data_IF_741128671924
#
_entry.id   IF_741128671924
#
_cell.length_a   1.000
_cell.length_b   1.000
_cell.length_c   1.000
_cell.angle_alpha   90.00
_cell.angle_beta   90.00
_cell.angle_gamma   90.00
#
_symmetry.space_group_name_H-M   'P 1'
#
loop_
_entity.id
_entity.type
_entity.pdbx_description
1 polymer ?
#
# COMPACT_ATOMS: atom_id res chain seq x y z
N UNK A 1 -11.36 12.62 -22.60
CA UNK A 1 -10.59 14.00 -22.62
C UNK A 1 -10.33 14.54 -24.32
N UNK A 2 -10.55 13.55 -25.41
CA UNK A 2 -10.11 13.67 -26.70
C UNK A 2 -8.72 14.44 -26.92
N UNK A 3 -8.01 13.47 -26.34
CA UNK A 3 -6.78 13.02 -26.57
C UNK A 3 -6.47 12.17 -27.59
N UNK A 4 -5.80 12.35 -29.14
CA UNK A 4 -5.50 11.41 -29.54
C UNK A 4 -3.92 10.56 -28.94
N UNK A 5 -4.22 9.45 -29.17
CA UNK A 5 -3.27 8.21 -28.81
C UNK A 5 -2.85 7.81 -29.66
N UNK A 6 -1.76 7.49 -29.83
CA UNK A 6 -0.93 6.66 -31.22
C UNK A 6 0.15 5.70 -29.92
N UNK A 7 1.04 4.03 -30.70
CA UNK A 7 1.49 3.72 -30.33
C UNK A 7 2.68 3.51 -31.30
N UNK A 8 3.96 4.64 -30.90
CA UNK A 8 5.17 4.65 -31.11
C UNK A 8 6.40 3.77 -31.23
N UNK A 9 6.89 2.66 -31.34
CA UNK A 9 7.87 1.89 -31.21
C UNK A 9 8.47 1.53 -29.75
N UNK A 10 7.15 1.57 -28.91
CA UNK A 10 6.57 0.96 -27.78
C UNK A 10 6.53 1.87 -26.94
N UNK A 11 6.24 3.61 -27.10
CA UNK A 11 5.96 4.53 -26.43
C UNK A 11 4.86 4.57 -26.77
N UNK A 12 3.72 5.23 -25.96
CA UNK A 12 2.41 5.83 -25.64
C UNK A 12 2.34 7.35 -26.29
N UNK A 13 2.16 7.89 -27.66
CA UNK A 13 1.56 9.41 -27.62
C UNK A 13 0.22 9.87 -27.78
N UNK A 14 0.43 10.68 -26.32
CA UNK A 14 -0.66 10.97 -26.03
C UNK A 14 -0.74 12.83 -26.80
N UNK A 15 -1.19 13.13 -27.77
CA UNK A 15 -1.92 14.47 -28.06
C UNK A 15 -2.99 15.45 -28.12
N UNK A 16 -3.04 16.41 -27.48
CA UNK A 16 -4.76 17.23 -27.84
C UNK A 16 -4.64 18.11 -28.78
N UNK A 17 -5.59 17.24 -29.98
CA UNK A 17 -5.96 17.96 -31.06
C UNK A 17 -6.05 19.26 -31.15
N UNK A 18 -6.29 20.00 -30.36
CA UNK A 18 -6.79 21.71 -30.24
C UNK A 18 -5.83 22.05 -29.56
N UNK A 19 -4.76 21.90 -29.32
CA UNK A 19 -3.95 22.36 -28.01
C UNK A 19 -4.45 22.40 -26.82
N UNK A 20 -5.83 21.86 -26.11
CA UNK A 20 -6.17 21.61 -24.96
C UNK A 20 -7.00 20.62 -25.23
N UNK A 21 -6.96 19.62 -24.29
CA UNK A 21 -8.01 18.30 -23.35
C UNK A 21 -9.50 19.03 -23.87
N UNK A 22 -10.46 18.54 -23.54
CA UNK A 22 -12.06 18.84 -23.80
C UNK A 22 -12.73 17.98 -22.46
N UNK A 23 -13.22 18.93 -21.99
CA UNK A 23 -14.03 18.17 -20.49
C UNK A 23 -15.02 17.03 -20.60
N UNK A 24 -15.15 16.29 -19.86
CA UNK A 24 -16.29 15.17 -20.47
C UNK A 24 -16.65 14.60 -19.22
N UNK A 25 -17.66 13.83 -19.38
CA UNK A 25 -18.36 12.51 -18.36
C UNK A 25 -17.70 11.67 -18.72
N UNK A 26 -16.75 10.84 -17.47
CA UNK A 26 -15.90 10.25 -17.86
C UNK A 26 -16.26 9.00 -16.62
N UNK A 27 -16.59 7.74 -16.87
CA UNK A 27 -16.47 6.28 -15.85
C UNK A 27 -15.33 5.56 -15.96
N UNK A 28 -14.53 5.20 -14.37
CA UNK A 28 -13.52 5.01 -13.77
C UNK A 28 -13.55 3.75 -13.24
N UNK A 29 -15.32 3.26 -13.07
CA UNK A 29 -15.56 1.63 -12.41
C UNK A 29 -14.91 0.56 -13.40
N UNK A 30 -14.45 -0.26 -12.84
CA UNK A 30 -14.20 -1.50 -12.98
C UNK A 30 -15.07 -2.58 -12.45
N UNK A 31 -14.29 -3.99 -13.12
CA UNK A 31 -15.22 -5.07 -11.82
C UNK A 31 -14.52 -5.23 -11.40
N UNK A 32 -13.38 -5.04 -10.58
CA UNK A 32 -12.69 -4.47 -9.12
C UNK A 32 -13.00 -3.71 -8.49
N UNK A 33 -13.61 -2.45 -9.01
CA UNK A 33 -14.10 -1.44 -8.22
C UNK A 33 -13.48 0.16 -8.88
N UNK A 34 -13.47 1.14 -8.45
CA UNK A 34 -12.46 2.15 -9.22
C UNK A 34 -10.60 2.31 -8.94
N UNK A 35 -10.15 2.80 -10.25
CA UNK A 35 -8.69 2.73 -10.44
C UNK A 35 -7.93 4.34 -9.67
N UNK A 36 -7.57 4.19 -9.01
CA UNK A 36 -7.31 5.03 -8.21
C UNK A 36 -6.10 5.88 -9.44
N UNK A 37 -4.65 4.90 -9.46
CA UNK A 37 -4.10 6.01 -11.10
C UNK A 37 -4.81 6.53 -11.73
N UNK A 38 -5.92 6.04 -12.35
CA UNK A 38 -6.57 6.23 -13.34
C UNK A 38 -7.44 7.77 -12.55
N UNK A 39 -8.11 7.70 -11.81
CA UNK A 39 -8.64 9.15 -10.95
C UNK A 39 -7.31 9.89 -10.78
N UNK A 40 -6.35 9.83 -10.39
CA UNK A 40 -5.60 10.58 -10.30
C UNK A 40 -5.11 11.37 -11.30
N UNK A 41 -4.91 10.76 -12.89
CA UNK A 41 -3.98 10.91 -14.00
C UNK A 41 -5.31 12.07 -14.60
N UNK A 42 -6.44 11.02 -14.87
CA UNK A 42 -7.68 11.85 -15.35
C UNK A 42 -8.37 13.16 -14.37
N UNK A 43 -8.39 13.59 -13.46
CA UNK A 43 -8.10 14.90 -12.71
C UNK A 43 -7.33 15.61 -12.74
N UNK A 44 -5.69 15.22 -12.81
CA UNK A 44 -4.80 15.89 -13.12
C UNK A 44 -5.22 16.86 -14.68
N UNK A 45 -5.28 15.86 -15.52
CA UNK A 45 -5.53 16.53 -16.88
C UNK A 45 -6.76 17.34 -17.29
N UNK A 46 -7.54 16.85 -16.16
CA UNK A 46 -8.68 17.72 -16.17
C UNK A 46 -8.32 19.13 -15.79
N UNK A 47 -7.73 19.32 -14.93
CA UNK A 47 -7.83 20.76 -14.73
C UNK A 47 -7.37 21.84 -15.54
N UNK A 48 -6.76 21.46 -16.65
CA UNK A 48 -6.58 22.10 -17.79
C UNK A 48 -7.02 21.94 -19.39
N UNK A 49 -8.37 21.19 -19.03
CA UNK A 49 -9.26 20.91 -20.49
C UNK A 49 -10.40 22.42 -20.11
N UNK A 50 -10.72 22.05 -21.79
CA UNK A 50 -11.57 23.24 -21.39
C UNK A 50 -13.21 22.75 -21.10
N UNK A 51 -14.02 23.22 -20.40
CA UNK A 51 -14.96 23.05 -19.74
C UNK A 51 -15.30 21.99 -18.71
N UNK A 52 -15.87 21.42 -18.42
CA UNK A 52 -16.14 20.36 -16.97
C UNK A 52 -16.26 19.41 -17.37
N UNK A 53 -15.49 18.34 -17.09
CA UNK A 53 -15.11 17.05 -16.00
C UNK A 53 -15.77 16.51 -14.86
N UNK A 54 -16.22 15.48 -15.27
CA UNK A 54 -17.21 15.02 -14.41
C UNK A 54 -16.76 13.54 -14.09
N UNK A 55 -15.95 13.03 -13.04
CA UNK A 55 -15.25 11.45 -12.80
C UNK A 55 -16.90 10.81 -12.28
N UNK A 56 -16.74 9.46 -12.78
CA UNK A 56 -17.94 9.42 -12.02
C UNK A 56 -16.95 7.49 -11.52
N UNK A 57 -17.36 7.17 -10.89
CA UNK A 57 -16.95 5.78 -10.05
C UNK A 57 -15.19 6.35 -9.59
N UNK A 58 -14.78 7.61 -9.33
CA UNK A 58 -13.82 7.88 -8.97
C UNK A 58 -13.29 6.99 -7.78
N UNK A 59 -11.88 6.70 -7.71
CA UNK A 59 -11.50 6.65 -6.35
C UNK A 59 -11.03 7.48 -5.46
N UNK A 60 -12.06 6.43 -4.13
CA UNK A 60 -11.91 7.75 -2.94
C UNK A 60 -10.80 8.07 -1.75
N UNK A 61 -9.63 7.27 -2.59
CA UNK A 61 -8.90 6.81 -1.41
C UNK A 61 -8.07 8.26 -1.00
N UNK A 62 -7.22 8.57 0.49
CA UNK A 62 -7.18 9.74 0.56
C UNK A 62 -6.08 10.50 0.19
N UNK A 63 -4.92 9.69 -1.07
CA UNK A 63 -4.24 10.02 -1.67
C UNK A 63 -4.89 10.98 -2.71
N UNK A 64 -6.11 10.53 -3.39
CA UNK A 64 -7.15 11.08 -4.51
C UNK A 64 -7.24 12.82 -3.80
N UNK A 65 -7.47 12.86 -2.46
CA UNK A 65 -8.03 14.09 -1.39
C UNK A 65 -6.99 14.78 -2.09
N UNK A 66 -5.88 14.35 -1.01
CA UNK A 66 -4.51 15.18 -1.17
C UNK A 66 -4.06 15.61 -2.50
N UNK A 67 -4.08 14.93 -3.62
CA UNK A 67 -3.57 15.13 -4.90
C UNK A 67 -4.81 16.45 -5.44
N UNK A 68 -6.10 16.38 -5.07
CA UNK A 68 -7.06 17.61 -5.60
C UNK A 68 -6.37 18.73 -4.27
N UNK A 69 -6.40 18.61 -3.26
CA UNK A 69 -6.03 19.89 -2.72
C UNK A 69 -4.65 20.71 -2.71
N UNK A 70 -3.63 19.98 -3.58
CA UNK A 70 -2.10 20.38 -3.92
C UNK A 70 -2.57 20.71 -5.08
N UNK A 71 -3.47 20.77 -6.38
CA UNK A 71 -4.11 20.90 -7.39
C UNK A 71 -5.29 22.49 -6.97
N UNK A 72 -5.72 22.18 -6.17
CA UNK A 72 -6.96 23.24 -5.62
C UNK A 72 -5.86 24.39 -5.16
N UNK A 73 -4.64 24.15 -4.38
CA UNK A 73 -4.09 25.15 -3.86
C UNK A 73 -3.55 25.95 -5.31
N UNK A 74 -2.91 24.87 -6.25
CA UNK A 74 -2.29 25.54 -7.45
C UNK A 74 -3.33 26.34 -8.41
N UNK A 75 -4.58 26.79 -7.80
CA UNK A 75 -5.75 27.32 -8.63
C UNK A 75 -6.66 26.45 -9.55
N UNK A 76 -6.57 25.22 -9.26
CA UNK A 76 -7.67 24.39 -9.73
C UNK A 76 -9.09 24.84 -9.39
N UNK A 77 -9.92 23.76 -9.89
CA UNK A 77 -11.47 23.97 -9.17
C UNK A 77 -11.76 22.46 -9.12
N UNK A 78 -11.59 21.58 -8.28
CA UNK A 78 -12.00 20.31 -7.93
C UNK A 78 -13.02 20.25 -6.63
N UNK A 79 -14.13 19.27 -7.16
CA UNK A 79 -15.22 19.07 -6.21
C UNK A 79 -15.46 17.99 -6.02
N UNK A 80 -15.67 17.36 -4.71
CA UNK A 80 -15.92 15.84 -4.88
C UNK A 80 -15.18 15.12 -4.28
N UNK A 81 -13.58 15.33 -4.10
CA UNK A 81 -12.53 14.52 -3.79
C UNK A 81 -12.62 13.95 -2.92
N UNK A 82 -12.57 12.79 -2.68
CA UNK A 82 -12.75 11.53 -1.58
C UNK A 82 -14.38 10.94 -1.74
N UNK A 83 -15.08 11.48 -2.34
CA UNK A 83 -16.16 10.72 -3.23
C UNK A 83 -16.52 9.69 -4.53
N UNK A 84 -17.47 9.04 -4.57
CA UNK A 84 -17.06 8.51 -6.42
C UNK A 84 -17.11 9.20 -7.30
N UNK A 85 -17.65 10.65 -6.66
CA UNK A 85 -18.02 11.57 -7.57
C UNK A 85 -17.18 13.20 -7.90
N UNK A 86 -16.16 12.87 -8.90
CA UNK A 86 -15.23 14.13 -8.60
C UNK A 86 -15.65 15.39 -10.19
N UNK A 87 -15.79 16.43 -9.80
CA UNK A 87 -16.01 17.62 -10.69
C UNK A 87 -15.07 18.16 -10.57
N UNK A 88 -15.01 18.59 -11.75
CA UNK A 88 -13.17 19.30 -12.45
C UNK A 88 -14.01 20.42 -13.18
N UNK A 89 -13.81 21.66 -12.97
CA UNK A 89 -13.33 22.73 -13.73
C UNK A 89 -12.34 23.37 -14.35
N UNK A 90 -12.53 22.97 -15.82
CA UNK A 90 -10.85 23.15 -16.41
C UNK A 90 -10.21 25.15 -16.30
N UNK A 91 -8.96 24.93 -15.76
CA UNK A 91 -8.79 26.59 -15.70
C UNK A 91 -7.59 26.61 -16.77
N UNK A 92 -7.52 27.82 -17.45
CA UNK A 92 -6.64 28.59 -18.08
C UNK A 92 -4.97 28.02 -17.70
N UNK A 93 -4.61 28.52 -16.59
CA UNK A 93 -3.09 27.98 -16.07
C UNK A 93 -3.38 27.45 -14.53
N UNK A 94 -2.34 26.59 -14.03
CA UNK A 94 -2.18 26.34 -12.66
C UNK A 94 -0.56 27.58 -12.28
N UNK A 95 -0.91 27.69 -11.08
CA UNK A 95 0.39 28.18 -10.75
C UNK A 95 1.21 27.17 -9.70
N UNK A 96 2.37 28.04 -9.06
CA UNK A 96 3.20 27.43 -8.36
C UNK A 96 1.94 27.29 -7.16
N UNK A 97 2.24 26.29 -6.46
CA UNK A 97 1.84 26.17 -4.53
C UNK A 97 2.78 25.09 -3.46
N UNK A 98 2.88 25.48 -2.26
CA UNK A 98 3.36 24.74 -1.65
C UNK A 98 2.33 23.77 -0.44
N UNK A 99 2.70 22.57 -0.80
CA UNK A 99 1.88 21.50 0.13
C UNK A 99 2.74 20.49 0.77
N UNK A 100 2.19 20.18 1.74
CA UNK A 100 2.80 19.10 2.73
C UNK A 100 1.82 17.91 2.08
N UNK A 101 2.68 16.59 1.72
CA UNK A 101 1.57 15.81 1.60
C UNK A 101 1.85 15.50 2.49
N UNK A 102 0.36 13.90 2.37
CA UNK A 102 -0.27 13.42 3.36
C UNK A 102 0.75 12.42 3.87
N UNK A 103 1.27 11.89 5.10
CA UNK A 103 1.77 10.48 5.25
C UNK A 103 1.39 9.44 4.91
N UNK A 104 2.33 8.57 4.12
CA UNK A 104 2.35 7.26 3.74
C UNK A 104 1.48 6.38 4.60
N UNK A 105 -0.43 5.92 4.54
CA UNK A 105 -0.66 5.12 5.25
C UNK A 105 0.05 4.07 4.93
N UNK A 106 0.31 3.31 3.68
CA UNK A 106 0.61 1.67 3.68
C UNK A 106 2.15 1.51 4.26
N UNK A 107 2.75 2.60 4.25
CA UNK A 107 4.12 2.27 4.77
C UNK A 107 3.56 2.17 6.66
N UNK A 108 3.12 2.92 7.11
CA UNK A 108 2.35 3.30 8.66
C UNK A 108 2.01 1.70 9.02
N UNK A 109 1.00 1.45 8.07
CA UNK A 109 0.28 -0.05 8.41
C UNK A 109 1.11 -1.58 8.23
N UNK A 110 2.12 -1.03 7.38
CA UNK A 110 3.66 -2.15 7.40
C UNK A 110 4.47 -1.61 8.79
N UNK A 111 4.70 -0.22 9.12
CA UNK A 111 5.45 -0.34 10.39
C UNK A 111 4.77 -0.52 11.59
N UNK A 112 3.05 -1.15 11.92
CA UNK A 112 2.14 -1.54 12.93
C UNK A 112 2.42 -3.06 12.60
N UNK A 113 2.63 -3.43 11.86
CA UNK A 113 3.02 -5.10 11.77
C UNK A 113 4.15 -5.18 12.21
N UNK A 114 5.74 -4.27 11.88
CA UNK A 114 6.49 -5.34 12.34
C UNK A 114 7.01 -5.49 14.59
N UNK A 115 6.53 -4.10 14.88
CA UNK A 115 5.93 -4.93 16.63
C UNK A 115 5.45 -5.98 17.00
N UNK A 116 3.97 -6.27 16.36
CA UNK A 116 3.24 -7.30 16.06
C UNK A 116 3.86 -8.72 15.75
N UNK A 117 4.40 -8.79 14.29
CA UNK A 117 5.27 -9.93 14.18
C UNK A 117 6.08 -10.33 15.39
N UNK A 118 6.83 -9.58 15.96
CA UNK A 118 8.00 -9.80 16.64
C UNK A 118 7.75 -9.53 18.49
N UNK A 119 6.44 -9.41 18.91
CA UNK A 119 6.41 -8.87 20.40
C UNK A 119 7.20 -8.11 20.79
N UNK A 120 7.13 -6.84 19.74
CA UNK A 120 7.61 -5.90 20.57
C UNK A 120 6.46 -4.54 20.92
N UNK A 121 7.22 -3.48 21.08
CA UNK A 121 6.49 -1.75 21.24
C UNK A 121 7.34 -1.00 20.63
N UNK A 122 6.85 -0.05 19.76
CA UNK A 122 6.88 1.32 19.33
C UNK A 122 6.31 2.33 18.98
N UNK A 123 6.49 3.28 18.90
CA UNK A 123 5.95 4.57 18.78
C UNK A 123 6.11 5.15 17.18
N UNK A 124 5.03 5.05 16.41
CA UNK A 124 5.03 6.01 15.66
C UNK A 124 4.49 7.10 15.24
N UNK A 125 5.47 8.09 14.98
CA UNK A 125 5.19 9.81 14.44
C UNK A 125 4.62 9.82 13.10
N UNK A 126 3.72 10.95 13.22
CA UNK A 126 2.90 11.42 11.65
C UNK A 126 2.48 9.94 11.13
N UNK A 127 1.40 9.23 11.55
CA UNK A 127 0.66 8.71 11.39
C UNK A 127 -0.60 8.94 11.05
N UNK A 128 -1.03 8.74 9.70
CA UNK A 128 -2.64 8.64 9.60
C UNK A 128 -3.50 7.93 10.06
N UNK A 129 -4.09 7.99 11.02
CA UNK A 129 -4.47 6.34 11.47
C UNK A 129 -6.12 6.96 11.23
N UNK A 130 -6.84 7.79 10.80
CA UNK A 130 -7.85 7.83 10.22
C UNK A 130 -8.01 7.22 8.71
N UNK A 131 -6.99 6.95 7.92
CA UNK A 131 -6.83 6.30 6.79
C UNK A 131 -6.44 4.89 6.44
N UNK A 132 -6.00 4.46 8.19
CA UNK A 132 -6.17 3.02 8.36
C UNK A 132 -7.37 2.67 9.21
N UNK A 133 -8.63 2.95 9.13
CA UNK A 133 -9.54 2.51 10.00
C UNK A 133 -9.68 0.95 10.09
N UNK A 134 -9.97 0.80 9.13
CA UNK A 134 -10.10 -1.02 8.36
C UNK A 134 -8.97 -2.02 8.85
N UNK A 135 -7.77 -1.13 8.54
CA UNK A 135 -6.24 -1.99 9.42
C UNK A 135 -6.27 -2.41 10.33
N UNK A 136 -6.68 -0.94 11.36
CA UNK A 136 -6.89 -1.14 12.93
C UNK A 136 -7.75 -1.94 13.68
N UNK A 137 -8.25 -2.24 12.71
CA UNK A 137 -10.08 -3.48 13.00
C UNK A 137 -9.35 -4.51 12.87
N UNK A 138 -8.77 -4.81 11.76
CA UNK A 138 -8.18 -6.11 11.56
C UNK A 138 -6.66 -6.05 12.71
N UNK A 139 -5.97 -5.47 13.21
CA UNK A 139 -5.43 -5.28 13.74
C UNK A 139 -5.47 -5.75 15.46
N UNK A 140 -6.33 -4.63 15.67
CA UNK A 140 -7.51 -5.08 16.79
C UNK A 140 -7.95 -6.26 17.26
N UNK A 141 -8.52 -6.93 16.31
CA UNK A 141 -8.87 -8.56 16.33
C UNK A 141 -7.83 -9.41 16.46
N UNK A 142 -6.78 -9.07 15.83
CA UNK A 142 -5.81 -10.07 15.75
C UNK A 142 -4.77 -10.01 17.16
N UNK A 143 -5.19 -9.11 18.29
CA UNK A 143 -4.73 -8.75 19.34
C UNK A 143 -3.86 -7.91 19.77
N UNK A 144 -3.40 -7.15 18.35
CA UNK A 144 -2.51 -5.83 18.07
C UNK A 144 -3.14 -4.67 18.57
N UNK A 145 -2.69 -4.07 19.27
CA UNK A 145 -3.27 -2.58 20.81
C UNK A 145 -2.17 -0.89 20.00
N UNK A 146 -3.45 -0.78 18.69
CA UNK A 146 -2.93 0.83 18.43
C UNK A 146 -3.74 2.19 19.39
N UNK A 147 -2.61 2.88 20.35
CA UNK A 147 -3.24 3.23 20.81
C UNK A 147 -2.98 5.25 20.78
N UNK A 148 -3.87 5.40 20.05
CA UNK A 148 -3.02 7.65 19.89
C UNK A 148 -2.45 8.09 20.83
N UNK A 149 -1.67 8.76 20.72
CA UNK A 149 -0.93 9.21 21.82
C UNK A 149 -0.68 10.42 21.53
N UNK A 150 -1.92 11.23 22.33
CA UNK A 150 -1.94 13.06 22.21
C UNK A 150 -2.80 13.31 21.47
N UNK A 151 -3.50 14.37 21.24
CA UNK A 151 -4.77 14.80 20.53
C UNK A 151 -3.67 15.76 19.67
N UNK A 152 -3.50 15.19 18.46
CA UNK A 152 -2.98 16.51 17.41
C UNK A 152 -4.01 17.02 16.74
N UNK A 153 -3.86 18.43 15.94
CA UNK A 153 -4.35 19.19 15.82
C UNK A 153 -4.81 18.18 14.14
N UNK A 154 -3.99 17.56 13.93
CA UNK A 154 -4.43 16.94 12.40
C UNK A 154 -4.20 15.35 12.36
N UNK A 155 -5.64 14.52 12.37
CA UNK A 155 -6.26 13.39 12.07
C UNK A 155 -5.32 12.55 11.33
N UNK A 156 -4.54 13.35 10.68
CA UNK A 156 -3.48 12.37 9.28
C UNK A 156 -2.34 12.34 9.91
N UNK A 157 -2.09 13.47 10.78
CA UNK A 157 -0.88 13.34 11.76
C UNK A 157 -0.31 12.83 13.20
N UNK A 158 -1.20 11.96 13.34
CA UNK A 158 -1.05 10.96 14.74
C UNK A 158 0.35 10.51 14.95
N UNK A 159 0.48 10.64 16.76
CA UNK A 159 1.46 9.96 16.96
C UNK A 159 0.82 8.56 17.60
N UNK A 160 1.30 7.34 17.62
CA UNK A 160 0.99 5.91 18.17
C UNK A 160 1.88 5.18 18.40
N UNK A 161 1.07 4.41 19.44
CA UNK A 161 1.94 3.30 19.74
C UNK A 161 1.36 2.29 19.81
N UNK A 162 2.33 0.94 19.15
CA UNK A 162 1.83 -0.35 18.62
C UNK A 162 2.45 -1.02 19.86
N UNK A 163 1.42 -2.11 20.34
CA UNK A 163 1.80 -3.27 21.24
C UNK A 163 1.10 -4.59 20.36
N UNK A 164 1.14 -5.64 21.07
CA UNK A 164 0.00 -6.55 20.79
C UNK A 164 0.35 -7.56 22.26
N UNK A 165 -0.59 -8.53 21.83
CA UNK A 165 -0.62 -9.52 23.24
C UNK A 165 0.33 -10.19 22.43
N UNK A 166 0.64 -11.29 23.64
CA UNK A 166 1.87 -12.04 23.01
C UNK A 166 1.08 -13.42 22.32
N UNK A 167 -0.05 -13.51 22.31
CA UNK A 167 0.26 -14.56 21.60
C UNK A 167 -0.96 -13.79 20.30
N UNK A 168 -1.10 -14.09 19.09
CA UNK A 168 -1.77 -13.43 18.11
C UNK A 168 -2.79 -13.98 17.91
N UNK A 169 -4.42 -13.37 17.56
CA UNK A 169 -5.68 -14.16 17.53
C UNK A 169 -5.14 -14.15 15.88
N UNK A 170 -6.13 -15.20 15.65
CA UNK A 170 -6.66 -15.29 14.00
C UNK A 170 -7.60 -14.22 13.55
N UNK A 171 -7.52 -13.96 12.25
CA UNK A 171 -8.78 -12.74 12.21
C UNK A 171 -8.81 -13.05 10.29
N UNK A 172 -10.38 -12.30 9.85
CA UNK A 172 -10.69 -12.36 8.68
C UNK A 172 -10.53 -10.96 8.05
N UNK A 173 -10.19 -11.08 7.05
CA UNK A 173 -10.33 -9.83 6.17
C UNK A 173 -10.55 -9.87 4.89
N UNK A 174 -11.51 -9.04 3.90
CA UNK A 174 -11.38 -8.99 2.64
C UNK A 174 -10.85 -7.44 2.10
N UNK A 175 -9.70 -7.63 0.62
CA UNK A 175 -9.65 -5.88 -0.10
C UNK A 175 -10.26 -5.53 -0.44
N UNK A 176 -10.54 -4.18 -0.22
CA UNK A 176 -11.69 -3.64 -0.89
C UNK A 176 -11.28 -1.99 -0.96
N UNK A 177 -11.49 -1.21 -2.40
CA UNK A 177 -11.39 0.39 -2.11
C UNK A 177 -11.61 0.94 -1.01
N UNK A 178 -10.76 2.08 -0.47
CA UNK A 178 -11.03 2.78 0.49
C UNK A 178 -12.70 3.26 0.55
N UNK A 179 -12.82 3.31 1.82
CA UNK A 179 -12.62 2.98 3.24
C UNK A 179 -12.06 1.40 3.81
N UNK A 180 -12.41 0.60 2.61
CA UNK A 180 -12.54 -0.76 3.07
C UNK A 180 -10.55 -1.35 3.13
N UNK A 181 -10.04 -2.39 3.64
CA UNK A 181 -8.97 -3.04 3.91
C UNK A 181 -8.44 -2.62 2.71
N UNK A 182 -7.20 -2.26 2.11
CA UNK A 182 -6.18 -2.12 1.29
C UNK A 182 -5.38 -2.64 0.72
N UNK A 183 -5.62 -3.58 -0.03
CA UNK A 183 -4.75 -4.38 -1.39
C UNK A 183 -3.10 -4.26 -1.14
N UNK A 184 -2.80 -3.15 -0.65
CA UNK A 184 -1.45 -2.96 -0.77
C UNK A 184 -0.38 -2.93 1.16
N UNK A 185 -1.56 -3.62 1.97
CA UNK A 185 -1.50 -4.00 3.38
C UNK A 185 -1.65 -5.48 3.33
N UNK A 186 -2.03 -6.31 2.15
CA UNK A 186 -2.90 -7.61 2.23
C UNK A 186 -1.41 -8.80 2.37
N UNK A 187 0.07 -8.48 1.99
CA UNK A 187 0.95 -9.37 2.25
C UNK A 187 1.43 -9.16 3.98
N UNK A 188 1.56 -8.26 4.07
CA UNK A 188 1.78 -7.47 5.43
C UNK A 188 1.02 -8.11 6.43
N UNK A 189 -0.13 -8.07 6.32
CA UNK A 189 -1.03 -8.68 7.03
C UNK A 189 -0.99 -10.28 6.78
N UNK A 190 -1.24 -11.01 6.12
CA UNK A 190 -0.46 -12.28 5.40
C UNK A 190 0.36 -12.69 6.12
N UNK A 191 1.52 -11.92 6.36
CA UNK A 191 3.14 -12.53 7.07
C UNK A 191 2.70 -12.29 8.71
N UNK A 192 1.90 -11.45 9.04
CA UNK A 192 1.72 -11.41 10.68
C UNK A 192 0.86 -12.44 10.98
N UNK A 193 -0.24 -12.90 10.18
CA UNK A 193 -1.14 -13.89 10.96
C UNK A 193 -0.71 -15.29 10.15
N UNK A 194 0.74 -15.26 9.77
CA UNK A 194 1.39 -16.89 9.91
C UNK A 194 1.32 -17.13 11.25
N UNK A 195 1.76 -16.42 12.07
CA UNK A 195 1.90 -16.67 13.61
C UNK A 195 0.69 -16.32 14.73
N UNK A 196 -0.48 -16.14 14.10
CA UNK A 196 -1.36 -16.53 14.63
C UNK A 196 -2.09 -17.77 15.38
N UNK A 197 -2.49 -17.88 16.26
CA UNK A 197 -3.06 -19.28 17.18
C UNK A 197 -4.19 -19.45 16.86
N UNK A 198 -3.97 -19.96 14.98
CA UNK A 198 -5.48 -20.60 14.56
C UNK A 198 -5.17 -20.49 13.52
N UNK A 199 -6.90 -20.22 12.35
CA UNK A 199 -6.76 -20.44 11.17
C UNK A 199 -7.71 -18.63 10.92
N UNK A 200 -6.76 -17.96 9.59
CA UNK A 200 -7.07 -16.85 9.47
C UNK A 200 -7.49 -16.57 7.95
N UNK A 201 -8.57 -15.91 7.45
CA UNK A 201 -9.00 -15.90 5.89
C UNK A 201 -8.83 -14.74 5.62
N UNK A 202 -8.00 -14.90 4.48
CA UNK A 202 -7.96 -13.69 3.78
C UNK A 202 -8.14 -13.57 2.14
N UNK A 203 -9.11 -12.90 1.70
CA UNK A 203 -9.99 -12.49 0.73
C UNK A 203 -9.27 -11.16 -0.56
N UNK A 204 -8.77 -11.90 -1.45
CA UNK A 204 -8.01 -10.26 -2.21
C UNK A 204 -9.11 -10.37 -3.49
N UNK A 205 -9.88 -9.35 -3.23
CA UNK A 205 -10.88 -8.46 -4.43
C UNK A 205 -10.54 -7.17 -5.05
N UNK A 206 -9.24 -6.88 -4.97
CA UNK A 206 -8.82 -5.90 -5.58
C UNK A 206 -7.96 -5.90 -7.27
N UNK A 207 -7.24 -6.86 -6.62
CA UNK A 207 -6.16 -7.48 -7.43
C UNK A 207 -6.18 -9.41 -7.33
N UNK A 208 -7.22 -10.27 -7.51
CA UNK A 208 -7.16 -11.60 -6.78
C UNK A 208 -6.39 -12.56 -7.31
N UNK A 209 -5.60 -11.89 -8.21
CA UNK A 209 -3.83 -12.66 -8.67
C UNK A 209 -2.34 -12.66 -7.45
N UNK A 210 -2.85 -11.48 -6.94
CA UNK A 210 -1.84 -10.76 -6.23
C UNK A 210 -1.08 -11.71 -4.77
N UNK A 211 -0.89 -12.98 -4.94
CA UNK A 211 -0.31 -13.81 -4.01
C UNK A 211 0.54 -14.40 -4.24
N UNK A 212 1.98 -13.85 -5.69
CA UNK A 212 3.26 -14.33 -5.25
C UNK A 212 4.10 -14.68 -4.15
N UNK A 213 3.50 -13.83 -2.83
CA UNK A 213 4.09 -14.19 -1.84
C UNK A 213 3.76 -15.47 -0.85
N UNK A 214 2.74 -15.86 -1.31
CA UNK A 214 2.13 -16.92 -0.69
C UNK A 214 3.43 -18.54 -1.01
N UNK A 215 3.80 -18.34 -1.91
CA UNK A 215 4.71 -19.06 -2.21
C UNK A 215 6.57 -18.99 -1.22
N UNK A 216 6.57 -17.58 -1.34
CA UNK A 216 7.94 -17.41 -0.42
C UNK A 216 7.80 -17.66 1.23
N UNK A 217 6.41 -17.48 1.73
CA UNK A 217 6.47 -17.51 3.04
C UNK A 217 5.89 -18.79 3.42
N UNK A 218 5.67 -19.75 2.30
CA UNK A 218 5.44 -21.17 2.62
C UNK A 218 7.42 -21.94 2.38
N UNK A 219 7.82 -21.68 1.66
CA UNK A 219 9.34 -21.97 2.06
C UNK A 219 10.08 -21.33 3.74
N UNK A 220 9.05 -20.54 4.41
CA UNK A 220 9.70 -19.85 5.54
C UNK A 220 9.00 -20.96 6.39
N UNK A 221 8.01 -21.78 6.05
CA UNK A 221 7.18 -22.61 6.74
C UNK A 221 5.78 -22.42 7.14
N UNK A 222 5.72 -21.35 6.38
CA UNK A 222 4.00 -20.76 6.78
C UNK A 222 3.04 -22.21 5.98
N UNK A 223 2.14 -22.16 6.63
CA UNK A 223 0.77 -23.52 6.00
C UNK A 223 -0.16 -22.02 5.27
N UNK A 224 0.02 -22.38 4.13
CA UNK A 224 -0.84 -21.28 3.09
C UNK A 224 -2.13 -22.67 2.32
N UNK A 225 -2.85 -22.25 2.09
CA UNK A 225 -4.05 -22.97 0.80
C UNK A 225 -4.63 -21.80 0.53
N UNK A 226 -4.47 -21.94 -0.86
CA UNK A 226 -5.09 -20.82 -1.72
C UNK A 226 -6.10 -21.56 -2.23
N UNK A 227 -7.24 -21.12 -2.60
CA UNK A 227 -8.26 -21.27 -3.31
C UNK A 227 -9.07 -19.77 -4.06
N UNK A 228 -8.29 -20.05 -4.85
CA UNK A 228 -9.01 -18.47 -5.83
C UNK A 228 -8.28 -17.53 -5.71
N UNK A 229 -9.24 -16.58 -5.19
CA UNK A 229 -9.01 -15.68 -4.79
C UNK A 229 -8.57 -14.98 -2.80
N UNK A 230 -8.80 -16.49 -2.79
CA UNK A 230 -8.64 -16.36 -1.16
C UNK A 230 -7.83 -17.19 -0.66
N UNK A 231 -7.36 -16.95 0.55
CA UNK A 231 -6.09 -17.29 1.47
C UNK A 231 -6.31 -18.24 2.67
N UNK A 232 -6.05 -19.72 2.87
CA UNK A 232 -6.30 -19.50 4.53
C UNK A 232 -5.27 -20.07 4.84
N UNK A 233 -5.07 -19.16 5.98
CA UNK A 233 -3.63 -18.96 6.54
C UNK A 233 -3.62 -19.98 8.10
N UNK A 234 -2.79 -20.64 7.95
CA UNK A 234 -2.96 -21.97 9.12
C UNK A 234 -1.69 -21.20 9.85
N UNK A 235 -1.98 -20.57 11.49
CA UNK A 235 -1.44 -20.24 11.87
C UNK A 235 -0.06 -21.05 12.48
N UNK A 236 1.35 -21.06 12.40
CA UNK A 236 2.08 -21.51 13.17
C UNK A 236 3.64 -21.15 14.25
N UNK A 237 3.72 -22.24 15.03
CA UNK A 237 4.83 -21.51 15.89
C UNK A 237 5.59 -20.78 15.79
N UNK A 238 6.15 -20.93 14.91
CA UNK A 238 7.65 -20.00 14.49
C UNK A 238 7.78 -20.57 12.72
N UNK A 239 8.03 -19.21 11.95
CA UNK A 239 8.93 -19.11 10.57
C UNK A 239 10.33 -19.87 10.85
N UNK A 240 11.05 -20.40 9.66
CA UNK A 240 12.09 -20.48 9.60
C UNK A 240 13.09 -19.40 8.55
N UNK A 241 14.00 -19.38 8.92
CA UNK A 241 14.72 -18.22 7.83
C UNK A 241 15.11 -19.02 6.30
N UNK A 242 14.56 -18.53 5.08
CA UNK A 242 15.17 -19.51 4.67
C UNK A 242 15.36 -18.16 3.24
N UNK A 243 16.45 -18.14 1.54
CA UNK A 243 16.32 -17.25 0.87
C UNK A 243 15.00 -17.31 0.27
N UNK A 244 14.16 -16.24 -0.03
CA UNK A 244 13.11 -15.48 -0.49
C UNK A 244 13.49 -14.88 -1.72
N UNK A 245 12.53 -14.71 -2.30
CA UNK A 245 12.49 -13.81 -3.65
C UNK A 245 11.05 -12.49 -3.47
N UNK A 246 11.77 -11.59 -3.54
CA UNK A 246 10.90 -10.10 -3.45
C UNK A 246 10.39 -10.43 -5.00
N UNK A 247 8.73 -10.51 -5.14
CA UNK A 247 8.38 -10.58 -6.43
C UNK A 247 7.81 -8.41 -6.89
N UNK A 248 7.33 -8.32 -5.92
CA UNK A 248 6.98 -6.71 -5.66
C UNK A 248 7.14 -6.11 -4.64
N UNK A 249 6.92 -4.86 -4.44
CA UNK A 249 6.69 -3.59 -3.69
C UNK A 249 6.42 -4.27 -2.33
N UNK A 250 4.96 -5.00 -2.49
CA UNK A 250 4.18 -4.56 -1.21
C UNK A 250 4.28 -6.62 -0.94
N UNK A 251 4.82 -7.51 -1.34
CA UNK A 251 5.24 -8.64 -1.05
C UNK A 251 7.06 -8.70 -0.53
N UNK A 252 7.54 -7.91 -0.98
CA UNK A 252 8.97 -7.42 -0.67
C UNK A 252 8.70 -7.18 1.28
N UNK A 253 8.13 -5.97 1.42
CA UNK A 253 8.04 -5.77 2.88
C UNK A 253 7.59 -7.09 3.38
N UNK A 254 5.75 -7.41 3.33
CA UNK A 254 5.67 -9.14 3.70
C UNK A 254 6.56 -9.82 4.09
N UNK A 255 7.58 -9.93 2.93
CA UNK A 255 8.73 -10.81 3.37
C UNK A 255 10.14 -10.50 4.11
N UNK A 256 9.94 -9.32 4.63
CA UNK A 256 10.52 -8.34 5.55
C UNK A 256 10.56 -8.83 6.53
N UNK A 257 9.36 -8.65 7.21
CA UNK A 257 8.09 -8.78 8.33
C UNK A 257 8.34 -9.89 8.78
N UNK A 258 7.97 -11.00 8.28
CA UNK A 258 8.41 -12.48 8.59
C UNK A 258 9.82 -12.66 8.48
N UNK A 259 10.72 -12.51 7.83
CA UNK A 259 12.05 -12.52 8.05
C UNK A 259 12.42 -12.43 9.56
N UNK A 260 12.02 -10.79 10.17
CA UNK A 260 12.09 -10.74 11.16
C UNK A 260 11.94 -11.24 12.74
N UNK A 261 10.95 -11.98 11.96
CA UNK A 261 10.36 -13.13 13.20
C UNK A 261 10.69 -14.59 13.05
N UNK A 262 11.36 -14.91 11.64
CA UNK A 262 12.39 -16.36 11.33
C UNK A 262 13.14 -16.35 12.23
N UNK A 263 13.07 -18.15 12.70
CA UNK A 263 14.12 -18.24 13.52
C UNK A 263 15.62 -18.38 12.11
N UNK A 264 16.87 -18.63 12.77
CA UNK A 264 17.69 -18.48 11.55
C UNK A 264 17.52 -16.98 10.72
N UNK A 265 18.75 -17.07 9.40
CA UNK A 265 18.52 -16.06 8.70
C UNK A 265 17.93 -16.22 7.58
N UNK A 266 17.41 -14.96 6.90
CA UNK A 266 16.01 -14.87 5.88
C UNK A 266 16.85 -14.05 4.91
N UNK A 267 17.18 -14.31 3.48
CA UNK A 267 17.82 -13.91 2.83
C UNK A 267 16.52 -13.32 1.59
N UNK A 268 16.65 -11.97 1.18
CA UNK A 268 15.12 -11.29 0.89
C UNK A 268 15.89 -11.02 -0.42
N UNK A 269 16.02 -11.39 -1.93
CA UNK A 269 16.78 -11.21 -2.76
C UNK A 269 15.75 -10.33 -3.78
N UNK A 270 16.34 -9.37 -4.35
CA UNK A 270 15.64 -8.80 -5.54
C UNK A 270 15.18 -7.37 -4.64
N UNK A 271 15.65 -7.23 -3.99
CA UNK A 271 15.11 -6.14 -3.07
C UNK A 271 14.47 -4.86 -3.66
N UNK A 272 15.14 -4.54 -4.68
CA UNK A 272 15.04 -3.05 -5.57
C UNK A 272 13.53 -2.93 -5.86
N UNK A 273 12.72 -4.17 -5.47
CA UNK A 273 11.29 -3.96 -5.78
C UNK A 273 11.00 -3.23 -4.52
N UNK A 274 11.35 -3.13 -3.23
CA UNK A 274 10.78 -2.85 -1.57
C UNK A 274 11.28 -1.36 -1.77
N UNK A 275 12.80 -0.55 -3.08
CA UNK A 275 12.73 0.73 -3.08
C UNK A 275 11.75 1.47 -3.65
N UNK A 276 11.00 0.64 -4.32
CA UNK A 276 10.24 1.79 -4.84
C UNK A 276 9.02 2.70 -4.03
N UNK A 277 9.15 1.89 -3.06
CA UNK A 277 7.85 2.83 -1.84
C UNK A 277 8.21 2.86 -0.36
N UNK A 278 9.27 2.22 -0.06
CA UNK A 278 10.05 2.37 1.42
C UNK A 278 11.56 2.67 1.14
N UNK A 279 11.89 3.81 1.82
CA UNK A 279 12.73 4.44 2.21
C UNK A 279 14.17 3.73 3.23
N UNK A 280 15.22 3.47 2.59
CA UNK A 280 15.74 2.71 3.59
C UNK A 280 14.91 2.00 4.69
N UNK A 281 14.57 1.21 4.28
CA UNK A 281 13.28 0.11 5.50
C UNK A 281 14.17 -0.43 6.35
N UNK A 282 15.53 -0.83 5.83
CA UNK A 282 16.42 -1.76 6.69
C UNK A 282 17.33 -0.94 8.08
N UNK A 283 17.69 0.41 7.30
CA UNK A 283 18.47 1.32 8.14
C UNK A 283 17.06 2.05 9.19
N UNK A 284 15.66 2.23 8.94
CA UNK A 284 14.84 2.17 9.94
C UNK A 284 14.27 1.43 11.03
N UNK A 285 14.03 0.25 10.20
CA UNK A 285 13.88 -1.11 11.31
C UNK A 285 14.96 -1.33 12.49
N UNK A 286 16.89 -1.25 11.73
CA UNK A 286 17.57 -1.17 12.79
C UNK A 286 17.73 0.20 13.44
N UNK A 287 17.38 0.91 13.46
CA UNK A 287 17.27 2.05 14.58
C UNK A 287 16.50 2.10 15.54
N UNK A 288 15.54 1.06 15.62
CA UNK A 288 14.41 0.72 16.65
C UNK A 288 14.77 -0.77 16.83
N UNK A 289 15.78 -1.35 16.62
CA UNK A 289 16.27 -2.65 17.01
C UNK A 289 16.17 -3.92 16.77
N UNK A 290 15.79 -3.73 15.15
CA UNK A 290 16.13 -5.02 13.76
C UNK A 290 17.89 -5.37 14.10
N UNK A 291 17.75 -7.09 13.73
CA UNK A 291 19.19 -7.26 13.35
C UNK A 291 18.87 -7.48 11.81
N UNK A 292 19.02 -6.74 10.86
CA UNK A 292 19.22 -6.46 9.23
C UNK A 292 20.24 -5.93 8.36
N UNK A 293 20.52 -6.24 7.65
CA UNK A 293 21.51 -5.62 6.73
C UNK A 293 21.34 -5.41 5.31
N UNK A 294 21.63 -4.95 4.65
CA UNK A 294 21.68 -5.29 3.09
C UNK A 294 22.95 -5.42 2.99
N UNK A 295 23.10 -6.43 1.79
CA UNK A 295 23.94 -7.04 1.40
C UNK A 295 24.19 -6.86 -0.06
N UNK A 296 25.33 -7.15 -0.94
CA UNK A 296 25.34 -7.33 -2.52
C UNK A 296 25.32 -8.70 -2.72
N UNK A 297 25.08 -9.42 -3.63
CA UNK A 297 25.00 -10.30 -4.00
C UNK A 297 26.02 -11.34 -4.37
N UNK A 298 26.95 -10.55 -4.67
CA UNK A 298 28.77 -10.89 -4.61
C UNK A 298 29.00 -11.45 -3.35
N UNK A 299 28.94 -10.71 -2.52
CA UNK A 299 29.18 -11.27 -0.51
C UNK A 299 28.00 -12.43 -0.33
N UNK A 300 27.17 -13.33 -0.64
CA UNK A 300 26.25 -14.07 -0.98
C UNK A 300 26.69 -15.29 -0.86
N UNK A 301 28.33 -15.68 -2.08
CA UNK A 301 29.28 -16.34 -2.45
C UNK A 301 28.30 -17.03 -3.81
N UNK A 302 26.61 -16.38 -4.08
CA UNK A 302 26.08 -17.06 -5.49
C UNK A 302 26.52 -16.69 -6.78
N UNK A 303 26.77 -17.37 -7.61
CA UNK A 303 26.89 -17.26 -8.99
C UNK A 303 25.55 -16.66 -9.65
N UNK A 304 25.45 -15.89 -10.34
CA UNK A 304 24.39 -14.77 -10.86
C UNK A 304 23.82 -16.64 -11.92
N UNK A 305 22.34 -16.81 -11.04
CA UNK A 305 21.65 -17.56 -11.91
C UNK A 305 21.20 -16.78 -13.24
N UNK A 306 21.67 -17.17 -14.00
CA UNK A 306 21.14 -16.45 -15.71
C UNK A 306 19.96 -17.08 -15.66
N UNK A 307 18.72 -16.08 -16.20
CA UNK A 307 18.28 -16.01 -16.76
C UNK A 307 17.03 -14.93 -16.69
#
# INVERSE_FOLDING_TARGET
LGADITLNGGDIVARAPRGRLQGAKIFLGGQFGSTVLGTANVMSAATLATGTTIIESAACEPEIVDVANLLNRMGARITGAGSPRITIQGVDRLNGAEHVVMPDRIEAGTLMCAPAITNGDLMLENCPLDALMAAREVLSTAGVHVSEMGSGADPMRTMCRVTCERVLRPAEFTTQPHPGFPTDLQAQFMALLTLADGNSIITERVFPERFLHVAELSRMGAHLLRQGATVVVQGVRKLVGAPVMASDLRASAGLVLAGMAAQGTTIVHRVYHLDRGYEKLEDRLCAVGASIRRVDDKELGGSPAEA
#
